data_IF_878415111333
#
_entry.id   IF_878415111333
#
_cell.length_a   1.000
_cell.length_b   1.000
_cell.length_c   1.000
_cell.angle_alpha   90.00
_cell.angle_beta   90.00
_cell.angle_gamma   90.00
#
_symmetry.space_group_name_H-M   'P 1'
#
loop_
_entity.id
_entity.type
_entity.pdbx_description
1 polymer ?
#
# COMPACT_ATOMS: atom_id res chain seq x y z
N UNK A 1 -48.71 -22.63 16.67
CA UNK A 1 -47.31 -22.08 17.53
C UNK A 1 -46.50 -22.90 16.84
N UNK A 2 -45.81 -22.20 16.29
CA UNK A 2 -44.38 -22.45 15.53
C UNK A 2 -43.77 -21.31 16.17
N UNK A 3 -42.51 -22.04 16.25
CA UNK A 3 -41.38 -21.69 17.40
C UNK A 3 -40.64 -20.49 16.33
N UNK A 4 -40.61 -19.30 16.13
CA UNK A 4 -40.08 -18.27 15.96
C UNK A 4 -38.54 -18.14 16.61
N UNK A 5 -37.05 -19.15 16.25
CA UNK A 5 -36.15 -18.91 16.34
C UNK A 5 -35.40 -17.20 16.19
N UNK A 6 -35.43 -16.22 17.14
CA UNK A 6 -34.75 -14.92 17.37
C UNK A 6 -33.17 -15.32 16.93
N UNK A 7 -33.19 -15.06 15.90
CA UNK A 7 -31.77 -14.50 15.64
C UNK A 7 -30.63 -13.03 16.27
N UNK A 8 -29.99 -14.43 17.27
CA UNK A 8 -28.95 -14.25 18.11
C UNK A 8 -27.96 -13.18 16.90
N UNK A 9 -28.09 -11.50 17.15
CA UNK A 9 -26.67 -10.88 16.51
C UNK A 9 -25.82 -11.23 16.94
N UNK A 10 -24.78 -11.79 15.71
CA UNK A 10 -23.96 -11.91 16.24
C UNK A 10 -22.75 -10.63 16.23
N UNK A 11 -22.75 -10.63 17.40
CA UNK A 11 -21.56 -9.65 17.82
C UNK A 11 -20.10 -10.37 17.73
N UNK A 12 -19.48 -9.41 16.72
CA UNK A 12 -18.14 -10.41 16.56
C UNK A 12 -17.38 -10.82 18.18
N UNK A 13 -17.41 -12.14 17.92
CA UNK A 13 -16.52 -12.92 19.36
C UNK A 13 -15.38 -12.25 19.11
N UNK A 14 -14.51 -11.21 20.06
CA UNK A 14 -13.38 -11.18 20.09
C UNK A 14 -12.52 -12.46 20.41
N UNK A 15 -11.59 -13.43 19.90
CA UNK A 15 -11.08 -14.09 19.99
C UNK A 15 -10.72 -14.57 21.49
N UNK A 16 -10.76 -15.09 22.38
CA UNK A 16 -10.37 -14.80 24.06
C UNK A 16 -8.94 -15.07 23.74
N UNK A 17 -8.48 -15.32 23.10
CA UNK A 17 -6.82 -15.20 23.00
C UNK A 17 -6.37 -14.28 22.68
N UNK A 18 -7.03 -13.11 21.49
CA UNK A 18 -6.52 -12.02 21.24
C UNK A 18 -6.90 -11.00 22.26
N UNK A 19 -8.26 -11.05 23.48
CA UNK A 19 -8.70 -9.94 24.02
C UNK A 19 -7.56 -10.48 25.15
N UNK A 20 -7.15 -11.54 25.30
CA UNK A 20 -5.81 -11.67 26.24
C UNK A 20 -4.60 -11.19 26.12
N UNK A 21 -4.29 -11.09 24.89
CA UNK A 21 -2.95 -10.51 24.23
C UNK A 21 -3.16 -8.80 24.29
N UNK A 22 -4.32 -8.48 23.60
CA UNK A 22 -4.61 -6.75 23.61
C UNK A 22 -4.58 -6.29 25.32
N UNK A 23 -4.94 -6.94 26.28
CA UNK A 23 -4.98 -6.74 27.59
C UNK A 23 -3.17 -6.48 28.23
N UNK A 24 -2.73 -7.41 27.75
CA UNK A 24 -1.29 -7.74 28.26
C UNK A 24 0.06 -6.78 27.59
N UNK A 25 -0.64 -6.54 26.52
CA UNK A 25 0.53 -4.99 25.39
C UNK A 25 -0.64 -3.73 25.58
N UNK A 26 -1.55 -3.46 26.59
CA UNK A 26 -2.29 -2.54 26.97
C UNK A 26 -3.11 -1.98 26.20
N UNK A 27 -3.36 -2.55 24.80
CA UNK A 27 -4.04 -1.64 23.66
C UNK A 27 -5.87 -1.77 24.18
N UNK A 28 -5.91 -2.60 25.28
CA UNK A 28 -7.27 -2.53 25.57
C UNK A 28 -7.50 -1.10 26.13
N UNK A 29 -6.71 -0.57 26.79
CA UNK A 29 -6.86 0.95 27.50
C UNK A 29 -7.30 2.12 26.01
N UNK A 30 -6.91 1.69 25.19
CA UNK A 30 -6.55 2.93 23.38
C UNK A 30 -8.23 3.14 23.48
N UNK A 31 -8.86 3.70 24.29
CA UNK A 31 -9.67 3.89 23.62
C UNK A 31 -10.31 5.10 22.54
N UNK A 32 -11.01 4.46 21.84
CA UNK A 32 -11.30 5.67 20.50
C UNK A 32 -10.03 4.79 19.47
N UNK A 33 -9.01 4.51 19.87
CA UNK A 33 -7.90 4.11 18.39
C UNK A 33 -7.70 2.65 18.38
N UNK A 34 -8.16 1.89 19.52
CA UNK A 34 -8.66 0.42 19.00
C UNK A 34 -9.90 0.02 18.89
N UNK A 35 -9.95 -0.68 17.55
CA UNK A 35 -10.83 -1.33 16.41
C UNK A 35 -11.49 -2.55 16.52
N UNK A 36 -12.51 -3.27 16.84
CA UNK A 36 -12.26 -4.82 16.90
C UNK A 36 -13.66 -5.34 15.67
N UNK A 37 -14.27 -4.37 15.54
CA UNK A 37 -15.39 -4.25 14.70
C UNK A 37 -15.68 -3.08 13.85
N UNK A 38 -15.91 -3.27 12.39
CA UNK A 38 -16.67 -2.11 11.60
C UNK A 38 -17.08 -0.99 11.95
N UNK A 39 -18.36 -1.86 12.76
CA UNK A 39 -19.93 -0.28 13.63
C UNK A 39 -18.87 0.47 14.67
N UNK A 40 -17.53 -0.03 15.01
CA UNK A 40 -16.60 0.99 15.99
C UNK A 40 -16.01 1.87 15.60
N UNK A 41 -15.36 1.76 14.58
CA UNK A 41 -14.81 2.98 13.37
C UNK A 41 -15.78 4.06 13.93
N UNK A 42 -15.60 5.42 13.82
CA UNK A 42 -16.10 6.88 14.27
C UNK A 42 -16.13 6.98 12.54
N UNK A 43 -17.20 7.61 12.29
CA UNK A 43 -17.92 7.76 10.91
C UNK A 43 -16.95 8.98 9.84
N UNK A 44 -16.42 9.92 10.82
CA UNK A 44 -15.61 10.71 10.35
C UNK A 44 -14.17 10.30 10.53
N UNK A 45 -13.54 9.28 10.97
CA UNK A 45 -12.33 8.98 10.49
C UNK A 45 -11.31 8.58 9.10
N UNK A 46 -10.12 9.35 9.35
CA UNK A 46 -10.46 9.41 8.03
C UNK A 46 -9.91 8.28 7.11
N UNK A 47 -9.43 6.89 8.04
CA UNK A 47 -9.32 5.44 7.50
C UNK A 47 -10.54 4.87 7.42
N UNK A 48 -11.53 5.13 7.59
CA UNK A 48 -13.04 4.99 7.99
C UNK A 48 -13.35 3.59 6.86
N UNK A 49 -12.79 3.32 5.69
CA UNK A 49 -13.48 2.43 4.73
C UNK A 49 -12.07 1.44 5.02
N UNK A 50 -11.03 1.87 4.55
CA UNK A 50 -9.29 1.13 4.86
C UNK A 50 -9.79 0.40 6.40
N UNK A 51 -9.95 0.41 7.56
CA UNK A 51 -10.00 -0.06 8.53
C UNK A 51 -11.24 -1.02 8.77
N UNK A 52 -12.13 -0.62 8.32
CA UNK A 52 -13.41 -1.72 7.45
C UNK A 52 -13.90 -2.81 6.77
N UNK A 53 -12.61 -2.20 5.81
CA UNK A 53 -12.44 -3.23 4.83
C UNK A 53 -10.98 -4.14 5.27
N UNK A 54 -10.42 -3.75 6.35
CA UNK A 54 -9.65 -4.80 7.20
C UNK A 54 -10.00 -5.54 7.93
N UNK A 55 -11.13 -5.32 8.97
CA UNK A 55 -11.76 -6.16 9.88
C UNK A 55 -13.33 -7.05 9.11
N UNK A 56 -13.41 -6.92 7.80
CA UNK A 56 -14.71 -7.29 7.25
C UNK A 56 -14.66 -8.77 7.43
N UNK A 57 -15.12 -9.46 8.17
CA UNK A 57 -15.42 -11.02 8.18
C UNK A 57 -15.29 -11.62 7.07
N UNK A 58 -16.18 -11.45 5.91
CA UNK A 58 -16.37 -11.78 4.40
C UNK A 58 -15.17 -11.15 3.41
N UNK A 59 -14.22 -10.03 4.48
CA UNK A 59 -13.32 -9.76 3.57
C UNK A 59 -11.94 -10.79 3.32
N UNK A 60 -10.86 -10.33 2.27
CA UNK A 60 -9.91 -11.27 2.10
C UNK A 60 -9.28 -11.33 3.84
N UNK A 61 -8.94 -9.83 3.97
CA UNK A 61 -7.83 -9.78 5.13
C UNK A 61 -8.39 -10.60 6.53
N UNK A 62 -9.62 -9.79 7.18
CA UNK A 62 -10.52 -10.20 8.16
C UNK A 62 -9.76 -10.35 9.32
N UNK A 63 -8.91 -8.93 9.51
CA UNK A 63 -8.31 -8.64 10.87
C UNK A 63 -9.63 -8.69 11.83
N UNK A 64 -8.70 -9.50 13.07
CA UNK A 64 -9.72 -9.09 14.54
C UNK A 64 -9.30 -7.62 15.14
N UNK A 65 -8.56 -7.20 14.75
CA UNK A 65 -8.35 -5.27 15.21
C UNK A 65 -7.37 -4.94 14.63
N UNK A 66 -7.90 -3.79 14.65
CA UNK A 66 -6.76 -2.62 13.84
C UNK A 66 -6.45 -2.00 15.01
N UNK A 67 -5.38 -1.06 15.48
CA UNK A 67 -4.71 0.00 15.93
C UNK A 67 -4.23 0.96 15.68
N UNK A 68 -4.55 2.68 16.02
CA UNK A 68 -4.18 3.72 15.05
C UNK A 68 -3.52 4.06 16.01
N UNK A 69 -2.39 4.82 15.51
CA UNK A 69 -1.32 5.88 16.05
C UNK A 69 -2.01 7.05 15.66
N UNK A 70 -2.44 7.91 16.46
CA UNK A 70 -3.00 9.85 15.91
C UNK A 70 -3.89 9.36 14.72
N UNK A 71 -4.73 8.44 14.96
CA UNK A 71 -6.16 8.11 13.84
C UNK A 71 -5.44 7.60 12.56
N UNK A 72 -4.04 6.97 12.59
CA UNK A 72 -3.25 6.02 11.22
C UNK A 72 -3.22 4.83 11.72
N UNK A 73 -4.04 3.97 10.79
CA UNK A 73 -3.70 2.44 11.15
C UNK A 73 -2.46 1.94 11.07
N UNK A 74 -1.88 1.99 12.19
CA UNK A 74 -0.51 1.35 12.18
C UNK A 74 -0.51 -0.48 12.59
N UNK A 75 -1.24 -1.29 13.20
CA UNK A 75 -1.01 -2.18 13.46
C UNK A 75 -2.02 -3.57 12.72
N UNK A 76 -2.60 -4.20 12.80
CA UNK A 76 -3.26 -5.26 12.11
C UNK A 76 -3.26 -6.51 13.06
N UNK A 77 -4.03 -7.10 13.87
CA UNK A 77 -4.44 -8.12 14.23
C UNK A 77 -5.19 -9.28 13.54
N UNK A 78 -4.55 -10.34 13.32
CA UNK A 78 -4.89 -11.65 12.27
C UNK A 78 -5.46 -12.67 13.56
N UNK A 79 -6.36 -13.30 13.52
CA UNK A 79 -6.53 -14.56 14.36
C UNK A 79 -6.25 -15.58 13.64
N UNK A 80 -5.90 -16.78 14.71
CA UNK A 80 -5.81 -17.85 14.39
C UNK A 80 -7.27 -19.20 13.71
N UNK A 81 -7.29 -19.10 12.67
CA UNK A 81 -8.65 -19.60 11.70
C UNK A 81 -7.60 -19.89 10.95
N UNK A 82 -6.78 -20.99 11.20
CA UNK A 82 -6.08 -22.10 10.42
C UNK A 82 -5.09 -21.47 9.11
N UNK A 83 -5.07 -19.67 8.82
CA UNK A 83 -4.49 -19.16 8.13
C UNK A 83 -2.82 -18.73 8.78
N UNK A 84 -2.71 -19.26 10.16
CA UNK A 84 -1.34 -18.58 10.50
C UNK A 84 0.00 -19.64 10.43
N UNK A 85 -0.59 -20.33 10.22
CA UNK A 85 0.54 -21.85 9.45
C UNK A 85 0.77 -21.79 7.99
N UNK A 86 -0.36 -21.23 7.22
CA UNK A 86 -0.60 -20.89 6.11
C UNK A 86 0.52 -20.08 5.29
N UNK A 87 2.15 -19.89 5.46
CA UNK A 87 2.65 -18.71 4.62
C UNK A 87 1.98 -18.09 3.71
N UNK A 88 1.70 -18.70 2.35
CA UNK A 88 1.17 -18.09 1.48
C UNK A 88 -0.06 -17.22 1.48
N UNK A 89 -1.25 -18.01 2.28
CA UNK A 89 -2.29 -17.27 2.86
C UNK A 89 -1.69 -15.85 3.66
N UNK A 90 -0.88 -15.81 4.46
CA UNK A 90 -0.28 -14.59 5.38
C UNK A 90 0.04 -13.63 4.64
N UNK A 91 1.27 -14.25 3.38
CA UNK A 91 1.84 -13.21 2.51
C UNK A 91 0.63 -12.46 1.68
N UNK A 92 -0.22 -13.15 0.91
CA UNK A 92 -1.08 -12.70 -0.11
C UNK A 92 -2.27 -11.93 1.42
N UNK A 93 -2.09 -12.05 2.65
CA UNK A 93 -2.59 -10.63 3.34
C UNK A 93 -1.67 -9.53 3.19
N UNK A 94 -0.59 -10.27 3.83
CA UNK A 94 1.01 -9.34 3.89
C UNK A 94 0.33 -8.10 2.20
N UNK A 95 0.92 -8.53 1.51
CA UNK A 95 0.60 -7.73 0.28
C UNK A 95 -0.98 -6.76 0.12
N UNK A 96 -1.76 -7.20 0.14
CA UNK A 96 -2.96 -6.28 0.36
C UNK A 96 -2.70 -5.63 1.65
N UNK A 97 -2.60 -5.91 2.70
CA UNK A 97 -2.56 -4.13 3.76
C UNK A 97 -1.19 -3.76 2.97
N UNK A 98 -0.19 -4.10 2.34
CA UNK A 98 0.83 -3.58 1.78
C UNK A 98 0.31 -2.40 0.64
N UNK A 99 -0.50 -2.70 -0.46
CA UNK A 99 -0.87 -1.89 -1.28
C UNK A 99 -2.31 -0.82 -0.81
N UNK A 100 -2.42 -1.31 0.67
CA UNK A 100 -3.06 0.32 1.21
C UNK A 100 -2.21 1.08 1.77
N UNK A 101 -0.88 0.62 1.74
CA UNK A 101 0.29 1.75 2.80
C UNK A 101 -0.29 2.40 3.80
N UNK A 102 -1.13 1.57 4.87
CA UNK A 102 -1.45 1.81 5.91
C UNK A 102 -0.96 1.70 7.30
N UNK A 103 -1.38 0.58 7.36
CA UNK A 103 -0.38 -0.51 9.10
C UNK A 103 1.38 -0.94 7.86
N UNK A 104 1.49 -0.95 9.19
CA UNK A 104 3.09 -1.25 9.11
C UNK A 104 3.51 -2.24 10.14
N UNK A 105 2.67 -3.30 11.00
CA UNK A 105 2.79 -4.34 11.57
C UNK A 105 1.49 -5.55 11.71
N UNK A 106 1.85 -6.29 11.11
CA UNK A 106 0.83 -7.43 11.29
C UNK A 106 1.14 -8.38 12.47
N UNK A 107 0.27 -8.78 13.25
CA UNK A 107 0.46 -9.41 14.32
C UNK A 107 -0.68 -10.46 14.18
N UNK A 108 0.30 -11.95 14.05
CA UNK A 108 -0.55 -12.89 13.99
C UNK A 108 -0.57 -13.70 15.55
N UNK A 109 -1.66 -13.68 15.87
CA UNK A 109 -2.28 -14.12 17.44
C UNK A 109 -2.70 -15.58 17.68
N UNK A 110 -1.76 -16.40 18.57
CA UNK A 110 -1.71 -17.58 19.02
C UNK A 110 -1.90 -17.92 20.52
N UNK A 111 -2.51 -19.18 21.08
CA UNK A 111 -3.20 -19.39 22.80
C UNK A 111 -2.02 -18.67 23.40
N UNK A 112 -0.38 -19.00 22.88
CA UNK A 112 0.66 -18.91 24.18
C UNK A 112 1.93 -17.98 23.20
N UNK A 113 1.29 -17.89 21.53
CA UNK A 113 2.66 -17.39 20.89
C UNK A 113 1.92 -16.40 20.09
N UNK A 114 2.81 -15.29 19.77
CA UNK A 114 2.35 -14.17 19.02
C UNK A 114 3.34 -14.20 17.68
N UNK A 115 2.89 -13.80 16.35
CA UNK A 115 3.78 -13.98 15.31
C UNK A 115 4.08 -12.29 14.74
N UNK A 116 4.95 -11.15 15.12
CA UNK A 116 4.96 -10.10 14.22
C UNK A 116 5.34 -10.20 13.21
N UNK A 117 5.31 -9.70 12.34
CA UNK A 117 5.67 -9.94 10.54
C UNK A 117 5.46 -7.90 9.93
N UNK A 118 6.65 -7.89 9.40
CA UNK A 118 6.55 -6.46 8.93
C UNK A 118 5.69 -6.95 7.71
N UNK A 119 5.28 -5.22 7.05
CA UNK A 119 4.46 -6.01 5.78
C UNK A 119 5.10 -5.10 4.76
N UNK A 120 6.35 -4.80 4.66
CA UNK A 120 7.35 -4.21 3.73
C UNK A 120 7.84 -5.26 2.99
N UNK A 121 8.59 -6.47 3.15
CA UNK A 121 9.25 -7.37 3.10
C UNK A 121 9.15 -8.66 3.21
N UNK A 122 8.64 -9.98 2.48
CA UNK A 122 8.50 -11.36 3.22
C UNK A 122 9.69 -11.70 3.40
N UNK A 123 11.03 -11.35 2.99
CA UNK A 123 12.24 -11.85 2.91
C UNK A 123 12.85 -11.13 4.32
N UNK A 124 12.29 -9.91 5.30
CA UNK A 124 12.48 -10.11 6.56
C UNK A 124 12.03 -10.76 7.20
N UNK A 125 12.58 -10.79 8.15
CA UNK A 125 12.27 -12.13 9.81
C UNK A 125 11.37 -11.78 10.39
N UNK A 126 10.22 -12.43 10.53
CA UNK A 126 9.19 -12.55 11.50
C UNK A 126 10.13 -12.51 13.28
N UNK A 127 9.29 -11.78 13.78
CA UNK A 127 9.45 -12.17 15.86
C UNK A 127 8.58 -12.88 16.28
N UNK A 128 8.83 -14.14 16.83
CA UNK A 128 7.71 -14.64 17.95
C UNK A 128 8.35 -14.20 19.19
N UNK A 129 6.71 -14.03 19.79
CA UNK A 129 6.94 -13.99 21.35
C UNK A 129 6.03 -14.75 21.63
N UNK A 130 6.83 -15.35 23.15
CA UNK A 130 5.89 -16.34 23.93
C UNK A 130 5.01 -15.15 24.94
N UNK A 131 3.56 -15.63 25.15
CA UNK A 131 2.77 -14.90 26.16
C UNK A 131 3.27 -14.27 27.29
N UNK A 132 3.65 -15.31 27.99
CA UNK A 132 5.25 -15.00 29.26
C UNK A 132 5.88 -14.06 29.20
N UNK A 133 6.34 -13.26 27.85
CA UNK A 133 6.96 -12.16 27.71
C UNK A 133 5.91 -10.82 27.26
N UNK A 134 5.00 -11.06 27.36
CA UNK A 134 3.80 -9.72 27.09
C UNK A 134 3.90 -8.93 27.86
N UNK A 135 4.28 -7.62 27.53
CA UNK A 135 4.08 -6.67 28.76
C UNK A 135 3.71 -5.19 28.28
N UNK A 136 3.02 -4.51 28.97
CA UNK A 136 2.34 -3.44 28.56
C UNK A 136 3.67 -1.97 28.33
N UNK A 137 4.55 -2.56 28.35
CA UNK A 137 6.07 -1.87 27.92
C UNK A 137 7.04 -2.84 26.93
N UNK A 138 6.91 -4.15 27.02
CA UNK A 138 7.35 -4.64 26.06
C UNK A 138 7.60 -4.29 24.50
N UNK A 139 8.40 -5.23 23.77
CA UNK A 139 8.30 -5.08 22.41
C UNK A 139 6.75 -5.42 21.73
N UNK A 140 6.61 -4.66 20.96
CA UNK A 140 5.20 -4.51 20.05
C UNK A 140 4.09 -4.48 21.24
N UNK A 141 3.99 -3.73 22.31
CA UNK A 141 3.07 -3.24 22.78
C UNK A 141 2.88 -2.12 22.51
N UNK A 142 1.86 -1.55 22.94
CA UNK A 142 0.78 -0.29 22.63
C UNK A 142 2.04 0.92 22.48
N UNK A 143 2.45 0.56 24.22
CA UNK A 143 3.74 1.92 24.36
C UNK A 143 4.88 2.00 23.51
N UNK A 144 5.42 0.69 23.37
CA UNK A 144 6.34 0.66 22.13
C UNK A 144 5.62 0.99 20.77
N UNK A 145 4.74 0.50 20.38
CA UNK A 145 3.84 1.34 18.76
C UNK A 145 4.08 3.04 18.82
N UNK A 146 3.08 2.99 20.10
CA UNK A 146 2.93 4.87 20.32
C UNK A 146 4.04 6.13 20.50
N UNK A 147 5.00 5.24 21.47
CA UNK A 147 6.26 6.46 21.38
C UNK A 147 7.55 6.12 20.37
N UNK A 148 7.08 4.92 19.02
CA UNK A 148 7.98 4.44 18.01
C UNK A 148 8.85 4.20 18.02
N UNK A 149 9.28 3.55 19.35
CA UNK A 149 10.70 3.32 19.55
C UNK A 149 10.65 1.67 18.96
N UNK A 150 9.40 0.78 18.60
CA UNK A 150 9.88 -0.50 17.49
C UNK A 150 9.70 -0.06 15.75
N UNK A 151 10.34 1.57 15.91
CA UNK A 151 10.74 1.91 14.61
C UNK A 151 12.39 2.11 14.56
N UNK A 152 13.04 2.22 15.88
CA UNK A 152 14.03 2.33 16.22
C UNK A 152 15.05 1.11 16.30
N UNK A 153 14.35 0.32 16.84
CA UNK A 153 14.78 -1.30 17.09
C UNK A 153 14.65 -2.14 15.80
N UNK A 154 13.33 -1.92 14.72
CA UNK A 154 13.82 -2.59 13.86
C UNK A 154 13.66 -1.52 12.35
N UNK A 155 14.86 -0.93 11.94
CA UNK A 155 14.44 0.01 10.98
C UNK A 155 14.54 -0.85 9.58
N UNK A 156 14.67 -1.57 8.92
CA UNK A 156 14.34 -2.72 7.95
C UNK A 156 13.24 -2.78 7.76
N UNK A 157 12.32 -3.07 9.14
CA UNK A 157 10.96 -3.29 8.68
C UNK A 157 10.18 -1.86 8.54
N UNK A 158 10.77 -1.30 7.97
CA UNK A 158 9.93 0.50 8.07
C UNK A 158 10.63 1.53 7.12
N UNK A 159 11.60 0.76 6.04
CA UNK A 159 12.04 1.41 5.10
C UNK A 159 10.97 2.04 4.46
N UNK A 160 11.80 3.52 4.08
CA UNK A 160 10.62 4.09 3.55
C UNK A 160 10.25 3.62 1.86
N UNK A 161 11.48 2.64 1.43
CA UNK A 161 12.22 2.88 -0.21
C UNK A 161 11.04 1.56 -0.81
N UNK A 162 10.41 0.80 0.19
CA UNK A 162 8.94 -0.11 -0.30
C UNK A 162 7.80 0.20 -0.36
N UNK A 163 7.39 1.53 0.68
CA UNK A 163 5.84 1.73 0.56
C UNK A 163 5.35 2.12 -1.01
N UNK A 164 3.83 1.69 -1.10
CA UNK A 164 3.41 2.36 -2.21
C UNK A 164 3.19 3.99 -1.65
N UNK A 165 4.05 4.82 -2.07
CA UNK A 165 4.19 6.17 -2.03
C UNK A 165 3.10 7.22 -1.76
N UNK A 166 1.98 6.95 -0.42
CA UNK A 166 0.83 8.22 -0.66
C UNK A 166 1.15 9.49 -1.04
N UNK A 167 2.47 9.88 -0.84
CA UNK A 167 3.08 11.25 -1.75
C UNK A 167 3.32 11.31 -3.24
N UNK A 168 3.41 9.92 -3.68
CA UNK A 168 3.59 9.50 -4.63
C UNK A 168 2.19 9.69 -5.26
N UNK A 169 1.18 8.66 -4.55
CA UNK A 169 -0.64 8.79 -5.29
C UNK A 169 -1.11 10.42 -5.13
N UNK A 170 -0.97 10.79 -4.13
CA UNK A 170 -1.27 12.37 -3.98
C UNK A 170 -0.08 13.37 -4.86
N UNK A 171 0.76 13.47 -5.07
CA UNK A 171 1.40 14.22 -6.14
C UNK A 171 0.97 13.60 -7.99
N UNK A 172 0.60 12.11 -7.97
CA UNK A 172 0.09 11.72 -9.05
C UNK A 172 -1.81 12.80 -9.58
N UNK A 173 -2.18 12.52 -8.58
CA UNK A 173 -3.74 13.20 -8.42
C UNK A 173 -3.36 14.71 -8.56
N UNK A 174 -2.35 15.48 -8.28
CA UNK A 174 -2.35 16.62 -8.83
C UNK A 174 -2.15 16.71 -10.06
N UNK A 175 -0.90 16.05 -10.31
CA UNK A 175 -0.55 16.02 -11.65
C UNK A 175 -1.25 16.00 -12.75
N UNK A 176 -2.37 15.06 -12.62
CA UNK A 176 -3.62 14.54 -13.22
C UNK A 176 -4.55 15.96 -13.62
N UNK A 177 -4.63 16.64 -11.94
CA UNK A 177 -5.19 18.34 -11.92
C UNK A 177 -4.78 19.03 -12.90
N UNK A 178 -3.59 19.03 -12.87
CA UNK A 178 -2.44 20.08 -13.26
C UNK A 178 -2.47 19.77 -14.67
N UNK A 179 -2.34 18.56 -15.22
CA UNK A 179 -2.76 18.43 -16.80
C UNK A 179 -3.93 18.88 -17.21
N UNK A 180 -5.15 18.59 -16.55
CA UNK A 180 -6.26 18.61 -17.15
C UNK A 180 -6.52 20.46 -17.02
N UNK A 181 -5.76 21.45 -16.31
CA UNK A 181 -5.36 22.18 -16.38
C UNK A 181 -4.71 22.91 -17.81
N UNK A 182 -3.75 22.24 -18.31
CA UNK A 182 -3.05 22.28 -19.78
C UNK A 182 -4.09 21.54 -20.93
N UNK A 183 -5.64 21.34 -20.60
CA UNK A 183 -6.71 20.91 -21.95
C UNK A 183 -6.88 19.58 -22.08
N UNK A 184 -5.77 18.45 -20.89
CA UNK A 184 -6.08 17.50 -21.29
C UNK A 184 -7.32 16.91 -20.79
N UNK A 185 -8.17 15.53 -20.96
CA UNK A 185 -9.14 15.19 -20.31
C UNK A 185 -8.62 14.36 -19.39
N UNK A 186 -9.71 13.99 -18.06
CA UNK A 186 -9.09 13.41 -17.28
C UNK A 186 -8.75 11.82 -17.65
N UNK A 187 -9.52 11.67 -18.19
CA UNK A 187 -8.69 10.23 -18.85
C UNK A 187 -7.67 10.40 -19.76
N UNK A 188 -7.61 10.82 -20.41
CA UNK A 188 -5.94 10.82 -20.62
C UNK A 188 -5.05 11.64 -20.38
N UNK A 189 -5.03 12.56 -19.23
CA UNK A 189 -4.29 13.07 -18.38
C UNK A 189 -3.94 11.72 -17.14
N UNK A 190 -4.71 10.97 -16.72
CA UNK A 190 -4.49 9.60 -15.96
C UNK A 190 -3.89 8.36 -16.94
N UNK A 191 -4.35 8.11 -18.17
CA UNK A 191 -3.73 7.56 -19.06
C UNK A 191 -2.15 7.89 -19.19
N UNK A 192 -1.64 8.92 -19.41
CA UNK A 192 -0.51 9.68 -19.78
C UNK A 192 0.36 9.46 -18.43
N UNK A 193 -0.55 9.50 -17.43
CA UNK A 193 0.28 9.75 -15.89
C UNK A 193 0.62 7.90 -15.86
N UNK A 194 0.33 6.75 -16.42
CA UNK A 194 -0.09 5.77 -15.83
C UNK A 194 1.06 4.88 -16.84
N UNK A 195 1.05 5.86 -18.09
CA UNK A 195 2.59 5.28 -19.29
C UNK A 195 3.36 5.88 -18.72
N UNK A 196 3.75 7.14 -17.78
CA UNK A 196 5.01 7.61 -17.35
C UNK A 196 5.49 6.79 -16.00
N UNK A 197 4.63 6.21 -15.21
CA UNK A 197 4.44 5.78 -13.92
C UNK A 197 5.28 4.25 -14.41
N UNK A 198 4.85 3.73 -15.54
CA UNK A 198 5.16 2.24 -16.15
C UNK A 198 6.72 2.08 -16.53
N UNK A 199 6.41 3.36 -17.54
CA UNK A 199 7.77 3.43 -18.23
C UNK A 199 9.15 3.50 -16.70
N UNK A 200 8.53 4.58 -15.89
CA UNK A 200 9.24 4.91 -14.71
C UNK A 200 9.94 3.36 -13.87
N UNK A 201 8.77 2.66 -13.85
CA UNK A 201 8.97 1.48 -13.17
C UNK A 201 10.14 0.35 -13.87
N UNK A 202 9.91 0.12 -15.14
CA UNK A 202 10.39 -0.75 -16.42
C UNK A 202 11.89 0.13 -15.95
N UNK A 203 12.61 1.15 -16.12
CA UNK A 203 13.67 1.66 -16.34
C UNK A 203 14.37 1.33 -14.73
N UNK A 204 13.56 1.94 -13.84
CA UNK A 204 14.27 1.47 -12.59
C UNK A 204 14.86 -0.08 -11.74
N UNK A 205 13.60 -0.66 -12.75
CA UNK A 205 13.73 -2.44 -11.98
C UNK A 205 14.93 -2.72 -13.06
N UNK A 206 15.41 -2.33 -13.88
CA UNK A 206 16.71 -2.30 -15.12
C UNK A 206 16.03 -3.20 -16.09
N UNK A 207 14.75 -3.38 -16.30
CA UNK A 207 14.32 -4.04 -17.51
C UNK A 207 14.28 -3.51 -18.62
N UNK A 208 14.11 -2.07 -18.74
CA UNK A 208 14.33 -1.12 -19.90
C UNK A 208 15.57 -0.08 -19.34
N UNK A 209 16.65 -1.21 -19.15
CA UNK A 209 17.85 -0.46 -18.52
C UNK A 209 18.94 -0.13 -19.03
N UNK A 210 20.41 0.15 -18.88
CA UNK A 210 21.33 1.02 -20.05
C UNK A 210 21.25 -0.64 -21.19
N UNK A 211 21.24 -1.37 -20.81
CA UNK A 211 21.61 -2.69 -21.76
C UNK A 211 20.33 -2.56 -23.18
N UNK A 212 19.55 -2.35 -22.67
CA UNK A 212 18.41 -2.56 -23.48
C UNK A 212 17.98 -1.52 -24.14
N UNK A 213 18.44 0.03 -23.25
CA UNK A 213 18.54 0.95 -24.38
C UNK A 213 19.18 1.40 -25.44
N UNK A 214 20.67 0.52 -25.09
CA UNK A 214 21.73 0.71 -26.24
C UNK A 214 21.20 -0.36 -27.63
N UNK A 215 20.69 -1.91 -26.81
CA UNK A 215 20.34 -2.22 -28.04
C UNK A 215 19.36 -1.97 -29.00
N UNK A 216 18.49 -1.35 -28.76
CA UNK A 216 17.56 -0.62 -29.17
C UNK A 216 17.31 0.86 -29.58
N UNK A 217 18.49 1.24 -29.54
CA UNK A 217 18.60 2.83 -29.57
C UNK A 217 17.83 3.55 -29.14
N UNK A 218 17.52 3.56 -28.39
CA UNK A 218 16.32 4.20 -27.23
C UNK A 218 17.04 5.30 -25.92
N UNK A 219 16.84 6.23 -25.38
CA UNK A 219 17.25 7.09 -24.17
C UNK A 219 15.78 6.65 -23.33
N UNK A 220 16.21 7.31 -22.05
CA UNK A 220 15.21 6.76 -20.65
C UNK A 220 14.16 8.41 -20.71
N UNK A 221 13.19 7.50 -20.85
CA UNK A 221 12.13 8.70 -20.43
C UNK A 221 12.15 9.98 -19.71
N UNK A 222 12.98 9.94 -18.98
CA UNK A 222 13.16 11.27 -18.03
C UNK A 222 13.85 12.26 -19.10
N UNK A 223 15.34 11.58 -20.15
CA UNK A 223 15.85 12.64 -20.74
C UNK A 223 15.32 12.92 -21.71
N UNK A 224 14.63 12.69 -22.42
CA UNK A 224 13.55 12.52 -23.72
C UNK A 224 12.38 13.74 -23.35
N UNK A 225 11.70 13.26 -22.07
CA UNK A 225 10.81 14.66 -21.92
C UNK A 225 11.22 15.72 -21.16
N UNK A 226 12.75 15.77 -20.37
CA UNK A 226 13.90 16.87 -20.05
C UNK A 226 13.71 17.66 -21.31
N UNK A 227 14.29 16.58 -22.86
CA UNK A 227 14.28 17.60 -23.97
C UNK A 227 13.55 18.21 -24.71
N UNK A 228 12.29 18.10 -24.66
CA UNK A 228 10.92 17.45 -25.28
C UNK A 228 10.44 17.15 -25.99
N UNK A 229 11.62 15.86 -26.25
CA UNK A 229 11.73 14.97 -27.44
C UNK A 229 11.17 14.15 -27.64
N UNK A 230 9.69 14.71 -28.41
CA UNK A 230 8.14 13.77 -28.99
C UNK A 230 8.67 12.50 -29.87
N UNK A 231 9.76 12.55 -30.58
CA UNK A 231 9.91 12.06 -31.37
C UNK A 231 10.81 10.50 -30.48
N UNK A 232 11.47 10.68 -29.74
CA UNK A 232 12.29 10.00 -28.64
C UNK A 232 11.21 8.81 -27.55
N UNK A 233 10.37 9.99 -26.86
CA UNK A 233 9.55 9.17 -26.48
C UNK A 233 8.53 8.25 -26.79
N UNK A 234 7.91 8.80 -28.16
CA UNK A 234 7.64 7.78 -29.12
C UNK A 234 7.82 6.85 -29.70
N UNK A 235 9.29 6.69 -30.14
CA UNK A 235 9.93 5.79 -30.62
C UNK A 235 10.20 4.65 -29.47
N UNK A 236 10.57 5.17 -28.13
CA UNK A 236 10.48 4.53 -26.66
C UNK A 236 9.22 3.48 -26.33
N UNK A 237 8.45 4.50 -26.71
CA UNK A 237 7.05 3.84 -26.08
C UNK A 237 6.71 2.67 -26.81
N UNK A 238 7.04 3.04 -28.48
CA UNK A 238 6.50 1.92 -29.57
C UNK A 238 7.13 0.49 -28.88
N UNK A 239 8.26 0.84 -28.70
CA UNK A 239 9.64 0.13 -28.63
C UNK A 239 9.14 -1.10 -27.55
N UNK A 240 8.89 -0.17 -26.54
CA UNK A 240 8.10 -0.92 -24.69
C UNK A 240 6.97 -1.83 -25.42
N UNK A 241 6.19 -1.21 -26.09
CA UNK A 241 4.86 -2.01 -26.95
C UNK A 241 5.49 -3.01 -27.51
N UNK A 242 6.09 -3.40 -28.15
CA UNK A 242 6.26 -4.63 -29.53
C UNK A 242 7.19 -5.20 -27.93
N UNK A 243 7.99 -5.25 -27.65
CA UNK A 243 8.68 -5.72 -26.39
C UNK A 243 7.83 -6.30 -25.44
N UNK A 244 7.05 -5.72 -24.99
CA UNK A 244 5.77 -6.32 -23.16
C UNK A 244 4.72 -6.36 -23.10
N UNK A 245 4.16 -6.33 -24.99
CA UNK A 245 2.69 -6.20 -25.18
C UNK A 245 1.62 -5.76 -24.00
N UNK A 246 2.05 -4.44 -24.08
CA UNK A 246 1.05 -3.96 -23.33
C UNK A 246 0.04 -2.47 -24.20
N UNK A 247 -1.28 -2.98 -23.61
CA UNK A 247 -2.10 -2.55 -23.86
C UNK A 247 -2.22 -1.08 -23.22
N UNK A 248 -1.04 -0.89 -21.91
CA UNK A 248 -1.53 0.10 -21.71
C UNK A 248 -0.74 1.49 -21.87
N UNK A 249 0.38 0.81 -23.00
CA UNK A 249 1.19 1.89 -23.64
C UNK A 249 0.37 2.70 -25.05
N UNK A 250 -1.15 2.40 -25.26
CA UNK A 250 -1.71 2.99 -26.05
C UNK A 250 -2.57 3.92 -24.93
N UNK A 251 -2.89 5.31 -25.33
CA UNK A 251 -3.21 6.14 -24.86
C UNK A 251 -4.24 5.92 -26.75
N UNK A 252 -6.03 6.37 -26.23
CA UNK A 252 -6.91 6.47 -27.43
C UNK A 252 -6.61 6.98 -28.83
N UNK A 253 -5.84 7.61 -28.89
CA UNK A 253 -4.88 7.82 -30.25
C UNK A 253 -3.34 7.70 -30.84
N UNK A 254 -3.13 7.76 -31.46
CA UNK A 254 -1.36 7.46 -31.58
C UNK A 254 -0.81 8.17 -30.53
N UNK A 255 0.43 7.16 -30.20
CA UNK A 255 1.17 7.87 -28.95
C UNK A 255 2.15 9.38 -29.28
N UNK A 256 2.12 9.40 -30.54
CA UNK A 256 3.03 10.31 -31.08
C UNK A 256 2.14 11.47 -31.47
N UNK A 257 0.66 11.40 -31.89
CA UNK A 257 0.13 12.48 -31.67
C UNK A 257 -0.65 13.39 -30.58
N UNK A 258 -0.20 12.02 -29.27
CA UNK A 258 -0.81 12.26 -27.87
C UNK A 258 0.30 13.09 -27.52
N UNK A 259 1.40 13.25 -27.43
CA UNK A 259 2.42 13.61 -26.79
C UNK A 259 2.91 15.34 -27.49
N UNK A 260 2.51 14.98 -28.91
CA UNK A 260 2.44 16.41 -30.04
C UNK A 260 1.38 17.69 -29.45
N UNK A 261 0.51 17.02 -28.37
CA UNK A 261 -0.78 17.90 -28.39
C UNK A 261 -0.11 19.10 -27.15
N UNK A 262 1.10 18.02 -26.12
CA UNK A 262 0.83 18.64 -24.84
C UNK A 262 2.18 20.15 -25.31
N UNK A 263 1.41 20.90 -24.41
CA UNK A 263 1.92 22.20 -24.23
C UNK A 263 3.48 21.93 -23.44
N UNK A 264 4.32 22.77 -23.88
CA UNK A 264 5.80 23.10 -23.55
C UNK A 264 5.58 23.08 -21.35
N UNK A 265 4.83 23.94 -21.34
CA UNK A 265 4.31 24.04 -19.71
C UNK A 265 4.39 22.51 -18.81
N UNK A 266 3.33 21.90 -20.04
CA UNK A 266 2.94 20.21 -19.41
C UNK A 266 3.86 19.55 -19.55
N UNK A 267 4.87 19.62 -20.62
CA UNK A 267 6.33 18.58 -20.20
C UNK A 267 6.97 19.12 -19.22
N UNK A 268 7.12 19.88 -18.96
CA UNK A 268 8.02 20.67 -18.05
C UNK A 268 7.78 20.11 -16.82
N UNK A 269 6.24 20.37 -16.46
CA UNK A 269 6.09 19.62 -15.46
C UNK A 269 5.73 18.44 -14.96
N UNK A 270 5.93 17.22 -16.02
CA UNK A 270 6.15 16.11 -16.29
C UNK A 270 7.22 15.61 -15.70
N UNK A 271 8.34 16.03 -16.24
CA UNK A 271 9.99 15.94 -16.07
C UNK A 271 10.00 16.54 -14.68
N UNK A 272 9.47 17.78 -14.17
CA UNK A 272 9.72 18.14 -13.00
C UNK A 272 8.70 16.46 -11.70
N UNK A 273 7.99 16.43 -12.19
CA UNK A 273 7.18 15.30 -11.30
C UNK A 273 8.25 13.92 -11.31
N UNK A 274 8.51 13.81 -12.69
CA UNK A 274 9.61 12.32 -12.28
C UNK A 274 10.91 12.92 -11.22
N UNK A 275 11.37 13.70 -11.76
CA UNK A 275 12.65 14.20 -10.65
C UNK A 275 12.52 13.64 -9.00
N UNK A 276 10.98 13.69 -8.52
CA UNK A 276 10.61 13.68 -7.42
C UNK A 276 10.12 12.49 -6.63
N UNK A 277 10.32 11.30 -8.16
CA UNK A 277 9.87 9.86 -7.90
C UNK A 277 11.18 8.80 -8.08
N UNK A 278 12.21 9.17 -8.39
CA UNK A 278 13.46 9.07 -8.40
C UNK A 278 14.36 9.36 -7.38
#
# INVERSE_FOLDING_TARGET
MVYSGNPLTKAAVTNRHLQRWLDAWGYSDAQGALHTAPEQVPAEHVYRREICGLLDPAGAVRAQAVFDVDGVPAVCFLAEDGRRGDAAALDAIRERIWNQNLVSIVLTIGPDQATALPVISRSLPSETLAFSEASETGPFSRADVQSGEVFVDRPSWFAAEGRVDRVLLENLQVMVRELEGYGLSKVDAQLLMAQVMFVAYLEHRGIAGATYRRDHDVESLFTLVGRGDVAGVSKLLNRLKTDFNGDLLEPGAETQEFWKKLPAAAMSRLHAFMRRVD
#
